data_IF_351435343674
#
_entry.id   IF_351435343674
#
_cell.length_a   1.000
_cell.length_b   1.000
_cell.length_c   1.000
_cell.angle_alpha   90.00
_cell.angle_beta   90.00
_cell.angle_gamma   90.00
#
_symmetry.space_group_name_H-M   'P 1'
#
loop_
_entity.id
_entity.type
_entity.pdbx_description
1 polymer ?
#
# COMPACT_ATOMS: atom_id res chain seq x y z
N UNK A 1 40.17 19.71 -7.16
CA UNK A 1 39.64 18.97 -7.70
C UNK A 1 38.48 17.79 -7.84
N UNK A 2 39.16 16.81 -7.20
CA UNK A 2 38.61 15.35 -6.54
C UNK A 2 37.47 15.46 -6.03
N UNK A 3 38.07 16.39 -4.92
CA UNK A 3 36.80 16.38 -3.74
C UNK A 3 34.96 17.15 -4.52
N UNK A 4 35.78 18.39 -5.21
CA UNK A 4 33.99 19.06 -5.92
C UNK A 4 33.70 18.51 -6.69
N UNK A 5 33.78 17.37 -7.51
CA UNK A 5 33.19 15.95 -8.35
C UNK A 5 32.65 15.39 -7.66
N UNK A 6 33.39 14.63 -6.43
CA UNK A 6 32.99 13.38 -5.17
C UNK A 6 31.72 14.28 -4.63
N UNK A 7 31.87 15.82 -3.98
CA UNK A 7 30.35 16.02 -3.69
C UNK A 7 29.19 16.34 -4.68
N UNK A 8 29.93 16.66 -5.80
CA UNK A 8 28.43 16.47 -6.73
C UNK A 8 27.94 15.58 -7.15
N UNK A 9 28.84 14.53 -6.90
CA UNK A 9 28.26 13.07 -7.42
C UNK A 9 27.20 12.48 -5.83
N UNK A 10 27.39 12.80 -5.04
CA UNK A 10 27.17 12.79 -3.81
C UNK A 10 25.09 13.67 -3.68
N UNK A 11 25.71 14.33 -3.94
CA UNK A 11 24.59 15.68 -4.20
C UNK A 11 23.46 14.85 -5.27
N UNK A 12 23.84 14.84 -6.20
CA UNK A 12 23.28 13.79 -7.42
C UNK A 12 22.40 12.68 -7.18
N UNK A 13 22.84 12.06 -5.70
CA UNK A 13 22.12 10.72 -5.56
C UNK A 13 21.24 10.75 -4.56
N UNK A 14 20.96 12.06 -3.84
CA UNK A 14 20.09 12.60 -3.18
C UNK A 14 18.67 12.43 -3.46
N UNK A 15 18.64 12.85 -4.63
CA UNK A 15 16.58 12.72 -4.71
C UNK A 15 16.65 11.12 -5.32
N UNK A 16 17.41 9.98 -5.63
CA UNK A 16 17.00 8.68 -5.90
C UNK A 16 16.77 8.16 -4.39
N UNK A 17 17.10 8.45 -3.47
CA UNK A 17 16.40 7.82 -2.16
C UNK A 17 15.74 8.71 -1.47
N UNK A 18 15.06 9.54 -2.14
CA UNK A 18 14.23 10.64 -1.07
C UNK A 18 12.65 10.15 -1.43
N UNK A 19 12.73 9.44 -2.73
CA UNK A 19 10.93 9.35 -3.18
C UNK A 19 11.05 8.04 -3.70
N UNK A 20 11.20 6.63 -3.94
CA UNK A 20 10.46 5.93 -4.35
C UNK A 20 8.95 5.74 -3.16
N UNK A 21 7.58 5.70 -3.87
CA UNK A 21 7.26 5.12 -3.04
C UNK A 21 6.40 4.52 -4.08
N UNK A 22 6.68 3.39 -3.63
CA UNK A 22 5.83 2.49 -4.42
C UNK A 22 4.66 2.01 -4.37
N UNK A 23 3.97 2.27 -5.49
CA UNK A 23 2.54 2.52 -5.77
C UNK A 23 2.10 1.24 -6.43
N UNK A 24 1.82 0.57 -5.58
CA UNK A 24 1.16 -1.14 -6.38
C UNK A 24 -0.58 -0.61 -6.31
N UNK A 25 -1.02 -0.86 -8.20
CA UNK A 25 -1.90 -0.63 -7.96
C UNK A 25 -2.62 -2.04 -7.96
N UNK A 26 -3.83 -2.32 -7.22
CA UNK A 26 -4.71 -3.44 -7.06
C UNK A 26 -6.11 -2.98 -7.54
N UNK A 27 -6.59 -4.15 -8.37
CA UNK A 27 -7.87 -3.80 -9.70
C UNK A 27 -8.71 -4.45 -8.31
N UNK A 28 -9.57 -3.72 -7.82
CA UNK A 28 -10.67 -3.96 -7.11
C UNK A 28 -11.85 -3.90 -7.55
N UNK A 29 -12.60 -5.08 -7.53
CA UNK A 29 -13.95 -5.46 -8.17
C UNK A 29 -14.75 -5.71 -6.99
N UNK A 30 -16.18 -5.03 -6.63
CA UNK A 30 -16.68 -5.60 -5.92
C UNK A 30 -17.53 -7.06 -5.91
N UNK A 31 -17.58 -7.51 -7.10
CA UNK A 31 -18.12 -8.68 -7.80
C UNK A 31 -17.03 -9.39 -7.37
N UNK A 32 -15.67 -9.70 -7.01
CA UNK A 32 -14.89 -10.85 -7.06
C UNK A 32 -15.00 -10.91 -5.72
N UNK A 33 -15.91 -11.77 -5.44
CA UNK A 33 -16.11 -12.14 -4.08
C UNK A 33 -15.59 -13.99 -3.99
N UNK A 34 -15.10 -14.14 -2.94
CA UNK A 34 -14.55 -15.49 -3.03
C UNK A 34 -15.47 -16.14 -1.52
N UNK A 35 -15.53 -17.62 -1.52
CA UNK A 35 -16.21 -18.39 -0.26
C UNK A 35 -15.08 -18.44 0.72
N UNK A 36 -14.71 -17.67 1.80
CA UNK A 36 -14.05 -18.09 3.02
C UNK A 36 -14.62 -19.32 3.90
N UNK A 37 -14.43 -20.31 3.47
CA UNK A 37 -14.65 -21.33 4.32
C UNK A 37 -14.41 -21.21 6.41
N UNK A 38 -13.81 -20.78 6.60
CA UNK A 38 -13.44 -20.54 7.84
C UNK A 38 -14.95 -19.61 8.31
N UNK A 39 -14.95 -18.37 8.19
CA UNK A 39 -16.10 -17.86 8.53
C UNK A 39 -17.47 -18.10 7.74
N UNK A 40 -17.54 -19.41 6.96
CA UNK A 40 -18.54 -19.65 6.33
C UNK A 40 -19.76 -18.46 5.70
N UNK A 41 -18.70 -17.70 4.61
CA UNK A 41 -19.23 -17.09 4.48
C UNK A 41 -18.29 -16.02 3.05
N UNK A 42 -19.21 -15.69 1.83
CA UNK A 42 -18.54 -15.21 0.51
C UNK A 42 -17.98 -13.30 1.19
N UNK A 43 -17.15 -13.36 0.69
CA UNK A 43 -15.69 -12.09 0.99
C UNK A 43 -14.74 -11.75 0.18
N UNK A 44 -14.84 -10.32 -0.12
CA UNK A 44 -14.28 -9.66 -1.17
C UNK A 44 -13.11 -9.19 -0.75
N UNK A 45 -12.30 -8.45 -1.43
CA UNK A 45 -10.42 -8.15 -1.93
C UNK A 45 -9.85 -7.93 -0.45
N UNK A 46 -10.67 -6.75 0.11
CA UNK A 46 -10.43 -6.02 0.97
C UNK A 46 -10.06 -7.17 2.03
N UNK A 47 -10.80 -8.07 2.40
CA UNK A 47 -10.94 -9.42 3.98
C UNK A 47 -9.46 -9.82 3.11
N UNK A 48 -9.09 -10.16 2.12
CA UNK A 48 -7.71 -11.37 1.13
C UNK A 48 -6.25 -10.23 1.88
N UNK A 49 -6.67 -8.77 2.10
CA UNK A 49 -5.35 -8.08 2.23
C UNK A 49 -5.28 -7.74 3.69
N UNK A 50 -6.38 -7.94 4.39
CA UNK A 50 -6.47 -8.09 6.14
C UNK A 50 -5.62 -9.24 6.40
N UNK A 51 -6.57 -10.35 5.98
CA UNK A 51 -6.12 -11.67 6.17
C UNK A 51 -4.53 -11.65 5.94
N UNK A 52 -3.82 -11.32 5.02
CA UNK A 52 -2.65 -11.65 4.47
C UNK A 52 -1.57 -10.82 5.92
N UNK A 53 -1.76 -9.39 5.81
CA UNK A 53 -1.21 -8.62 7.30
C UNK A 53 -1.28 -9.49 8.30
N UNK A 54 -2.53 -9.90 8.77
CA UNK A 54 -2.73 -10.76 10.04
C UNK A 54 -1.76 -12.00 9.66
N UNK A 55 -2.06 -12.83 8.68
CA UNK A 55 -0.82 -13.76 8.26
C UNK A 55 0.65 -13.88 9.02
N UNK A 56 0.84 -12.63 8.24
CA UNK A 56 2.63 -11.84 8.45
C UNK A 56 2.93 -11.22 9.84
N UNK A 57 2.10 -11.28 10.89
CA UNK A 57 1.92 -10.62 12.10
C UNK A 57 1.90 -8.76 11.60
N UNK A 58 1.47 -8.30 11.00
CA UNK A 58 1.71 -6.87 10.91
C UNK A 58 -0.07 -6.12 11.32
N UNK A 59 0.01 -5.33 11.77
CA UNK A 59 -1.13 -4.54 12.37
C UNK A 59 -1.37 -3.50 11.57
N UNK A 60 -3.16 -3.55 11.18
CA UNK A 60 -3.68 -2.76 10.21
C UNK A 60 -5.05 -1.93 10.75
N UNK A 61 -5.32 -0.87 10.07
CA UNK A 61 -6.19 0.24 10.49
C UNK A 61 -7.18 0.28 9.35
N UNK A 62 -8.50 0.12 8.81
CA UNK A 62 -9.23 0.36 7.99
C UNK A 62 -10.15 1.42 8.26
N UNK A 63 -10.15 2.76 7.09
CA UNK A 63 -11.21 3.32 7.36
C UNK A 63 -11.91 3.58 5.58
N UNK A 64 -13.12 4.36 5.97
CA UNK A 64 -14.24 4.77 4.67
C UNK A 64 -13.37 6.34 4.07
N UNK A 65 -12.32 6.81 4.99
CA UNK A 65 -11.49 7.89 4.59
C UNK A 65 -10.08 7.93 4.35
N UNK A 66 -9.60 8.54 3.90
CA UNK A 66 -7.90 8.73 3.82
C UNK A 66 -7.83 9.21 5.52
N UNK A 67 -6.94 9.79 5.97
CA UNK A 67 -6.63 10.11 7.37
C UNK A 67 -5.78 11.26 6.83
N UNK A 68 -5.76 12.29 7.60
CA UNK A 68 -4.83 13.78 7.01
C UNK A 68 -3.39 13.30 7.67
N UNK A 69 -3.33 12.37 8.48
CA UNK A 69 -1.88 11.96 8.79
C UNK A 69 -1.81 10.82 8.32
N UNK A 70 -0.68 10.72 7.49
CA UNK A 70 0.02 9.31 7.25
C UNK A 70 1.11 9.18 7.71
N UNK A 71 1.57 9.90 8.91
CA UNK A 71 3.04 9.91 9.05
C UNK A 71 3.33 8.20 10.41
N UNK A 72 2.11 8.09 10.94
CA UNK A 72 2.00 6.37 11.87
C UNK A 72 2.37 5.27 11.01
N UNK A 73 1.95 5.44 9.96
CA UNK A 73 1.69 3.90 8.73
C UNK A 73 3.16 3.85 8.03
N UNK A 74 3.24 3.01 7.92
CA UNK A 74 4.78 2.11 7.33
C UNK A 74 4.34 2.42 6.09
N UNK A 75 2.57 1.95 5.24
CA UNK A 75 2.24 1.81 4.15
C UNK A 75 0.73 2.13 4.22
N UNK A 76 0.51 2.28 3.26
CA UNK A 76 -1.05 3.02 3.09
C UNK A 76 -1.61 2.27 1.76
N UNK A 77 -2.38 1.53 2.24
CA UNK A 77 -3.57 0.45 0.44
C UNK A 77 -4.94 1.49 0.50
N UNK A 78 -4.83 1.60 -0.46
CA UNK A 78 -6.18 2.19 -0.78
C UNK A 78 -6.80 1.25 -2.05
N UNK A 79 -8.10 0.96 -1.36
CA UNK A 79 -8.55 0.17 -2.52
C UNK A 79 -9.78 0.50 -3.27
N UNK A 80 -9.89 0.84 -4.53
CA UNK A 80 -10.61 1.71 -5.25
C UNK A 80 -11.38 0.93 -6.61
N UNK A 81 -12.40 0.97 -6.34
CA UNK A 81 -13.37 0.28 -7.21
C UNK A 81 -13.83 1.15 -8.17
N UNK A 82 -14.04 0.35 -9.42
CA UNK A 82 -14.57 0.87 -10.71
C UNK A 82 -16.14 0.85 -10.52
N UNK A 83 -16.84 1.97 -10.38
CA UNK A 83 -18.13 2.24 -10.13
C UNK A 83 -18.74 1.57 -11.96
N UNK A 84 -18.88 0.49 -11.90
CA UNK A 84 -19.98 -0.11 -13.22
C UNK A 84 -21.50 0.74 -13.57
N UNK A 85 -21.31 1.64 -14.43
CA UNK A 85 -22.83 2.33 -14.70
C UNK A 85 -23.60 1.04 -15.51
#
# INVERSE_FOLDING_TARGET
MSKVISNFILILLIPSLLYSANVLIWEYDTLDIFYDSTRAESVDCPHWIEKALIDNGHTYETYPYLPIDLSPYDVVFVTLGWYRC
#
